data_IF_920185866876
#
_entry.id   IF_920185866876
#
_cell.length_a   1.000
_cell.length_b   1.000
_cell.length_c   1.000
_cell.angle_alpha   90.00
_cell.angle_beta   90.00
_cell.angle_gamma   90.00
#
_symmetry.space_group_name_H-M   'P 1'
#
loop_
_entity.id
_entity.type
_entity.pdbx_description
1 polymer ?
#
# COMPACT_ATOMS: atom_id res chain seq x y z
N UNK A 1 33.20 -69.22 -23.71
CA UNK A 1 33.10 -67.69 -23.22
C UNK A 1 32.70 -67.28 -23.60
N UNK A 2 31.07 -67.09 -22.74
CA UNK A 2 30.05 -67.02 -22.79
C UNK A 2 29.85 -65.43 -22.86
N UNK A 3 29.14 -64.83 -23.94
CA UNK A 3 28.69 -63.14 -23.85
C UNK A 3 27.45 -62.79 -23.53
N UNK A 4 26.99 -62.82 -22.11
CA UNK A 4 26.01 -62.19 -21.90
C UNK A 4 25.74 -60.73 -22.18
N UNK A 5 24.55 -60.90 -22.35
CA UNK A 5 23.62 -59.47 -23.10
C UNK A 5 23.33 -58.70 -22.11
N UNK A 6 23.82 -57.76 -21.96
CA UNK A 6 23.22 -56.70 -20.91
C UNK A 6 21.71 -56.05 -21.26
N UNK A 7 20.27 -56.13 -20.83
CA UNK A 7 19.53 -55.35 -21.09
C UNK A 7 19.23 -54.20 -20.25
N UNK A 8 18.72 -53.23 -21.27
CA UNK A 8 18.68 -52.04 -20.15
C UNK A 8 17.20 -52.01 -19.73
N UNK A 9 16.74 -52.10 -18.10
CA UNK A 9 15.96 -51.56 -17.76
C UNK A 9 15.56 -50.38 -17.86
N UNK A 10 14.40 -49.98 -18.78
CA UNK A 10 13.10 -48.68 -18.83
C UNK A 10 12.58 -48.65 -17.38
N UNK A 11 13.03 -47.68 -16.89
CA UNK A 11 12.57 -47.56 -15.94
C UNK A 11 11.17 -46.14 -16.78
N UNK A 12 9.63 -46.36 -16.69
CA UNK A 12 8.86 -45.58 -17.36
C UNK A 12 8.54 -44.58 -16.08
N UNK A 13 9.19 -43.07 -16.25
CA UNK A 13 8.64 -42.58 -15.42
C UNK A 13 7.13 -41.84 -15.85
N UNK A 14 6.47 -42.45 -15.10
CA UNK A 14 4.85 -41.46 -14.82
C UNK A 14 4.87 -40.12 -15.06
N UNK A 15 4.25 -39.69 -15.40
CA UNK A 15 4.43 -38.15 -16.09
C UNK A 15 3.54 -37.85 -14.56
N UNK A 16 4.07 -37.03 -13.64
CA UNK A 16 2.74 -36.32 -12.70
C UNK A 16 1.88 -35.36 -13.48
N UNK A 17 0.63 -35.67 -12.52
CA UNK A 17 -0.57 -35.05 -13.79
C UNK A 17 0.00 -34.12 -14.49
N UNK A 18 -0.66 -34.45 -15.79
CA UNK A 18 -1.39 -33.08 -16.38
C UNK A 18 -2.68 -32.37 -15.66
N UNK A 19 -2.55 -30.80 -15.26
CA UNK A 19 -3.91 -30.76 -14.75
C UNK A 19 -4.60 -30.78 -15.84
N UNK A 20 -5.88 -31.03 -15.96
CA UNK A 20 -6.83 -30.90 -16.59
C UNK A 20 -6.79 -29.85 -17.40
N UNK A 21 -6.82 -29.06 -18.22
CA UNK A 21 -7.75 -27.83 -18.72
C UNK A 21 -8.87 -27.83 -18.95
N UNK A 22 -9.15 -27.64 -17.78
CA UNK A 22 -10.40 -27.29 -17.74
C UNK A 22 -10.96 -25.85 -18.38
N UNK A 23 -11.35 -25.48 -19.08
CA UNK A 23 -11.72 -24.05 -19.45
C UNK A 23 -11.98 -23.35 -18.58
N UNK A 24 -11.39 -22.32 -18.22
CA UNK A 24 -12.01 -21.50 -17.32
C UNK A 24 -12.58 -20.42 -17.84
N UNK A 25 -13.48 -19.66 -17.25
CA UNK A 25 -14.19 -18.19 -17.35
C UNK A 25 -14.02 -16.77 -16.07
N UNK A 26 -13.33 -16.16 -16.58
CA UNK A 26 -13.03 -14.72 -15.71
C UNK A 26 -14.64 -14.13 -15.60
N UNK A 27 -14.96 -14.06 -14.52
CA UNK A 27 -16.18 -13.28 -14.29
C UNK A 27 -16.22 -11.78 -13.72
N UNK A 28 -14.54 -11.87 -12.65
CA UNK A 28 -14.50 -10.20 -12.20
C UNK A 28 -13.15 -10.27 -11.92
N UNK A 29 -12.49 -9.33 -12.04
CA UNK A 29 -11.54 -8.60 -11.53
C UNK A 29 -10.92 -7.62 -10.46
N UNK A 30 -10.15 -7.87 -9.03
CA UNK A 30 -9.56 -6.82 -8.67
C UNK A 30 -8.28 -6.38 -8.70
N UNK A 31 -7.82 -5.03 -9.57
CA UNK A 31 -6.22 -4.61 -9.40
C UNK A 31 -5.71 -3.88 -8.29
N UNK A 32 -4.61 -3.92 -7.40
CA UNK A 32 -4.18 -2.88 -6.88
C UNK A 32 -2.50 -2.77 -7.58
N UNK A 33 -2.41 -1.73 -8.25
CA UNK A 33 -1.15 -1.25 -9.06
C UNK A 33 -0.40 -0.39 -8.50
N UNK A 34 0.66 -0.93 -8.01
CA UNK A 34 1.81 0.29 -7.48
C UNK A 34 2.44 1.32 -8.16
N UNK A 35 2.38 2.33 -8.26
CA UNK A 35 3.04 3.73 -8.89
C UNK A 35 3.94 2.80 -9.46
N UNK A 36 4.31 3.71 -10.74
CA UNK A 36 5.60 3.33 -11.41
C UNK A 36 6.78 4.46 -11.71
N UNK A 37 7.39 4.43 -11.74
CA UNK A 37 8.67 5.38 -11.54
C UNK A 37 8.57 6.66 -11.88
N UNK A 38 9.48 7.45 -10.55
CA UNK A 38 8.88 8.67 -10.18
C UNK A 38 10.52 9.34 -9.80
N UNK A 39 10.38 10.80 -9.67
CA UNK A 39 11.36 11.83 -9.04
C UNK A 39 12.04 10.83 -7.32
N UNK A 40 12.79 11.20 -6.72
CA UNK A 40 13.38 10.81 -5.59
C UNK A 40 12.22 11.31 -4.64
N UNK A 41 11.82 10.63 -3.48
CA UNK A 41 10.61 10.80 -2.75
C UNK A 41 11.27 11.40 -1.71
N UNK A 42 12.38 11.73 -0.95
CA UNK A 42 12.78 12.37 -0.26
C UNK A 42 13.13 14.02 -0.60
N UNK A 43 12.96 14.69 -1.61
CA UNK A 43 12.82 15.68 -2.43
C UNK A 43 11.85 16.23 -3.18
N UNK A 44 10.64 16.43 -2.30
CA UNK A 44 9.60 16.68 -2.75
C UNK A 44 9.53 18.31 -3.49
N UNK A 45 8.70 18.24 -4.43
CA UNK A 45 7.51 17.65 -4.72
C UNK A 45 7.97 16.59 -5.87
N UNK A 46 7.23 15.18 -5.36
CA UNK A 46 6.86 13.82 -6.34
C UNK A 46 6.73 14.12 -7.33
N UNK A 47 7.07 13.64 -8.66
CA UNK A 47 6.61 14.01 -9.90
C UNK A 47 6.73 12.32 -10.52
N UNK A 48 5.84 11.63 -11.09
CA UNK A 48 5.99 10.73 -12.05
C UNK A 48 6.56 10.78 -13.52
N UNK A 49 7.69 10.11 -13.50
CA UNK A 49 8.51 10.73 -14.86
C UNK A 49 7.90 10.10 -16.16
N UNK A 50 8.61 10.14 -17.41
CA UNK A 50 8.13 9.89 -18.36
C UNK A 50 8.52 8.54 -18.73
N UNK A 51 9.76 8.22 -17.83
CA UNK A 51 9.77 6.37 -17.68
C UNK A 51 8.18 5.76 -16.96
N UNK A 52 7.99 6.57 -16.12
CA UNK A 52 6.65 6.14 -14.97
C UNK A 52 5.99 5.94 -15.98
N UNK A 53 5.45 7.21 -16.65
CA UNK A 53 3.87 7.10 -18.13
C UNK A 53 4.10 6.00 -18.28
N UNK A 54 5.28 5.86 -19.08
CA UNK A 54 5.81 4.37 -20.23
C UNK A 54 5.51 2.96 -19.44
N UNK A 55 6.20 3.23 -18.32
CA UNK A 55 6.09 1.48 -17.74
C UNK A 55 4.02 1.48 -17.34
N UNK A 56 3.16 2.51 -16.76
CA UNK A 56 2.10 2.12 -16.20
C UNK A 56 0.91 2.63 -17.70
N UNK A 57 1.61 2.53 -18.67
CA UNK A 57 0.62 2.29 -19.99
C UNK A 57 1.44 1.17 -20.38
N UNK A 58 2.83 0.34 -20.24
CA UNK A 58 2.62 -1.01 -20.54
C UNK A 58 1.89 -1.56 -19.82
N UNK A 59 1.71 -1.37 -18.37
CA UNK A 59 1.34 -2.22 -17.54
C UNK A 59 -0.35 -2.00 -17.99
N UNK A 60 -1.04 -1.40 -18.34
CA UNK A 60 -2.37 -1.30 -18.84
C UNK A 60 -3.01 -2.31 -20.40
N UNK A 61 -1.77 -1.55 -21.18
CA UNK A 61 -1.48 -2.54 -22.16
C UNK A 61 -1.29 -4.34 -21.89
N UNK A 62 -0.66 -4.78 -20.90
CA UNK A 62 -0.52 -6.44 -20.29
C UNK A 62 -2.26 -6.87 -19.78
N UNK A 63 -3.06 -5.82 -19.06
CA UNK A 63 -4.11 -6.09 -18.86
C UNK A 63 -5.20 -5.80 -19.56
N UNK A 64 -5.18 -4.80 -20.66
CA UNK A 64 -5.85 -5.27 -21.17
C UNK A 64 -6.21 -6.13 -22.32
N UNK A 65 -4.90 -6.78 -22.57
CA UNK A 65 -4.80 -8.20 -23.34
C UNK A 65 -5.34 -8.94 -22.55
N UNK A 66 -5.17 -9.14 -20.99
CA UNK A 66 -5.93 -10.10 -20.63
C UNK A 66 -7.36 -10.16 -20.38
N UNK A 67 -7.75 -9.10 -19.76
CA UNK A 67 -9.01 -8.83 -19.41
C UNK A 67 -9.86 -8.58 -20.32
N UNK A 68 -9.55 -8.11 -21.43
CA UNK A 68 -10.58 -7.29 -22.59
C UNK A 68 -10.33 -7.32 -23.89
N UNK A 69 -9.43 -8.01 -24.55
CA UNK A 69 -9.11 -8.86 -25.61
C UNK A 69 -10.01 -10.10 -25.67
N UNK A 70 -11.11 -10.21 -26.59
CA UNK A 70 -11.68 -11.01 -26.92
C UNK A 70 -10.99 -12.03 -27.67
N UNK A 71 -9.70 -12.63 -28.12
CA UNK A 71 -9.07 -13.84 -28.09
C UNK A 71 -8.35 -14.32 -26.72
N UNK A 72 -8.18 -13.15 -25.48
CA UNK A 72 -7.79 -13.77 -24.27
C UNK A 72 -8.68 -14.36 -23.59
N UNK A 73 -7.99 -16.30 -23.38
CA UNK A 73 -9.05 -17.30 -22.39
C UNK A 73 -9.11 -16.42 -21.07
N UNK A 74 -8.46 -15.13 -20.80
CA UNK A 74 -9.05 -14.72 -19.01
C UNK A 74 -9.53 -13.50 -19.80
N UNK A 75 -10.56 -13.00 -20.81
CA UNK A 75 -11.28 -11.85 -20.92
C UNK A 75 -12.50 -11.74 -20.01
N UNK A 76 -12.79 -10.98 -19.16
CA UNK A 76 -13.48 -10.80 -17.87
C UNK A 76 -15.17 -10.95 -19.21
N UNK A 77 -15.84 -12.03 -18.41
CA UNK A 77 -17.32 -11.88 -18.68
C UNK A 77 -18.25 -11.32 -19.05
N UNK A 78 -18.39 -10.67 -20.87
CA UNK A 78 -19.15 -9.56 -20.65
C UNK A 78 -18.77 -8.30 -20.92
N UNK A 79 -16.94 -8.39 -20.23
CA UNK A 79 -16.76 -6.39 -20.78
C UNK A 79 -16.55 -6.20 -22.30
N UNK A 80 -16.38 -4.90 -22.51
CA UNK A 80 -15.99 -4.63 -23.95
C UNK A 80 -14.45 -4.95 -24.19
N UNK A 81 -14.69 -5.36 -25.07
CA UNK A 81 -12.93 -5.61 -25.69
C UNK A 81 -12.25 -4.37 -26.33
N UNK A 82 -13.28 -3.25 -26.79
CA UNK A 82 -12.65 -1.54 -27.59
C UNK A 82 -13.31 -0.58 -26.98
N UNK A 83 -14.41 -0.72 -25.92
CA UNK A 83 -14.86 0.54 -25.89
C UNK A 83 -15.36 0.52 -24.26
N UNK A 84 -15.05 1.79 -23.73
CA UNK A 84 -14.84 1.81 -21.82
C UNK A 84 -16.05 1.78 -21.64
N UNK A 85 -16.96 1.21 -20.79
CA UNK A 85 -17.86 1.36 -20.48
C UNK A 85 -18.02 1.70 -18.21
N UNK A 86 -18.53 2.68 -18.32
CA UNK A 86 -18.56 3.35 -16.54
C UNK A 86 -18.95 2.39 -15.81
N UNK A 87 -19.71 1.38 -16.19
CA UNK A 87 -20.74 0.32 -15.88
C UNK A 87 -19.77 -0.85 -14.87
N UNK A 88 -18.56 -0.92 -15.79
CA UNK A 88 -17.85 -2.26 -15.86
C UNK A 88 -16.73 -2.42 -15.29
N UNK A 89 -16.25 -1.08 -15.44
CA UNK A 89 -14.79 -0.38 -14.82
C UNK A 89 -14.83 0.53 -13.71
N UNK A 90 -14.40 0.46 -12.84
CA UNK A 90 -13.96 1.27 -11.64
C UNK A 90 -12.61 1.69 -11.06
N UNK A 91 -12.16 3.16 -11.14
CA UNK A 91 -10.87 3.00 -11.23
C UNK A 91 -10.35 4.25 -9.60
N UNK A 92 -9.63 3.98 -9.05
CA UNK A 92 -9.56 5.04 -8.06
C UNK A 92 -7.75 5.28 -7.70
N UNK A 93 -7.65 6.12 -7.56
CA UNK A 93 -6.37 6.51 -6.69
C UNK A 93 -6.63 7.89 -5.63
N UNK A 94 -5.49 7.31 -4.62
CA UNK A 94 -5.28 8.89 -3.22
C UNK A 94 -4.87 9.87 -4.10
N UNK A 95 -5.96 11.02 -4.03
CA UNK A 95 -5.34 12.39 -4.44
C UNK A 95 -3.68 12.80 -4.27
N UNK A 96 -3.26 12.12 -5.11
CA UNK A 96 -1.26 12.23 -4.73
C UNK A 96 -1.04 12.31 -6.42
N UNK A 97 0.16 13.61 -6.88
CA UNK A 97 0.38 13.67 -8.40
C UNK A 97 0.59 12.02 -8.83
N UNK A 98 1.40 11.41 -8.16
CA UNK A 98 2.19 10.18 -8.61
C UNK A 98 1.37 9.33 -8.84
N UNK A 99 0.31 8.94 -7.93
CA UNK A 99 -0.71 8.25 -8.08
C UNK A 99 -1.74 8.23 -9.17
N UNK A 100 -2.36 9.82 -8.94
CA UNK A 100 -3.24 10.37 -9.92
C UNK A 100 -2.80 9.92 -11.76
N UNK A 101 -1.40 10.49 -11.30
CA UNK A 101 -0.85 10.35 -13.11
C UNK A 101 -0.52 8.76 -13.08
N UNK A 102 0.28 8.00 -12.38
CA UNK A 102 0.09 6.80 -12.77
C UNK A 102 -1.33 5.86 -13.44
N UNK A 103 -1.95 6.57 -12.56
CA UNK A 103 -3.50 5.94 -13.19
C UNK A 103 -4.18 6.43 -14.24
N UNK A 104 -3.81 7.64 -14.64
CA UNK A 104 -4.43 8.08 -15.79
C UNK A 104 -3.27 7.18 -17.02
N UNK A 105 -1.98 7.68 -16.54
CA UNK A 105 -1.61 6.34 -18.18
C UNK A 105 -1.23 5.44 -18.20
N UNK A 106 -2.15 4.57 -16.86
CA UNK A 106 -2.45 2.79 -17.17
C UNK A 106 -3.33 2.41 -17.69
N UNK A 107 -4.82 3.83 -17.92
CA UNK A 107 -6.21 3.91 -18.14
C UNK A 107 -5.88 4.44 -19.70
N UNK A 108 -4.84 5.00 -20.27
CA UNK A 108 -4.17 4.82 -21.64
C UNK A 108 -3.79 3.83 -22.63
N UNK A 109 -3.35 3.07 -21.60
CA UNK A 109 -2.95 1.66 -21.72
C UNK A 109 -4.13 0.61 -22.07
N UNK A 110 -4.95 0.44 -20.89
CA UNK A 110 -5.89 -0.21 -20.54
C UNK A 110 -7.07 -0.24 -21.62
N UNK A 111 -7.33 1.18 -22.12
CA UNK A 111 -8.15 1.50 -23.30
C UNK A 111 -7.89 2.29 -23.98
N UNK A 112 -7.13 1.41 -25.01
CA UNK A 112 -6.49 2.72 -25.82
C UNK A 112 -7.26 3.10 -27.06
N UNK A 113 -7.08 4.57 -27.76
CA UNK A 113 -7.84 5.33 -28.52
C UNK A 113 -8.53 4.21 -30.04
N UNK A 114 -10.16 4.10 -30.17
CA UNK A 114 -10.42 3.36 -30.79
C UNK A 114 -11.71 4.44 -31.44
N UNK A 115 -11.96 4.07 -32.91
CA UNK A 115 -13.09 4.41 -33.54
C UNK A 115 -14.30 3.55 -33.35
N UNK A 116 -14.24 2.92 -32.45
CA UNK A 116 -15.72 1.87 -32.11
C UNK A 116 -16.70 2.79 -31.25
N UNK A 117 -16.20 4.13 -30.50
CA UNK A 117 -16.72 4.87 -29.85
C UNK A 117 -17.25 6.10 -30.49
N UNK A 118 -17.03 6.08 -32.28
CA UNK A 118 -17.44 7.35 -33.17
C UNK A 118 -18.96 8.05 -33.38
N UNK A 119 -19.37 8.81 -32.83
CA UNK A 119 -20.15 9.26 -33.32
C UNK A 119 -20.93 9.56 -34.52
N UNK A 120 -22.08 9.29 -35.03
CA UNK A 120 -22.76 9.72 -35.93
C UNK A 120 -24.26 10.78 -35.66
N UNK A 121 -23.82 11.95 -35.69
CA UNK A 121 -24.47 13.17 -36.06
C UNK A 121 -25.49 13.08 -37.29
N UNK A 122 -26.53 13.88 -36.47
CA UNK A 122 -27.90 13.68 -37.25
C UNK A 122 -28.04 14.05 -39.16
N UNK A 123 -27.17 14.88 -39.47
CA UNK A 123 -26.24 15.25 -40.86
C UNK A 123 -25.71 13.93 -41.48
N UNK A 124 -25.19 12.85 -40.95
CA UNK A 124 -24.18 11.56 -41.00
C UNK A 124 -23.08 11.79 -40.99
N UNK A 125 -22.45 12.76 -40.56
CA UNK A 125 -21.02 13.25 -40.31
C UNK A 125 -20.76 11.79 -38.96
N UNK A 126 -19.91 11.08 -39.07
CA UNK A 126 -18.52 10.73 -38.22
C UNK A 126 -17.72 11.68 -37.62
N UNK A 127 -18.48 11.69 -36.11
CA UNK A 127 -17.00 12.23 -35.20
C UNK A 127 -16.41 11.32 -34.40
N UNK A 128 -15.14 11.49 -34.46
CA UNK A 128 -14.38 10.44 -33.14
C UNK A 128 -14.02 11.72 -32.84
N UNK A 129 -13.26 10.83 -31.40
CA UNK A 129 -13.25 11.49 -30.24
C UNK A 129 -11.79 12.21 -30.51
N UNK A 130 -11.48 13.14 -29.77
CA UNK A 130 -10.16 13.89 -30.07
C UNK A 130 -8.67 12.62 -29.83
N UNK A 131 -8.08 12.91 -30.16
CA UNK A 131 -6.29 12.69 -29.88
C UNK A 131 -6.53 11.32 -30.84
N UNK A 132 -7.34 10.56 -31.74
CA UNK A 132 -7.40 9.51 -32.48
C UNK A 132 -8.65 8.40 -31.91
N UNK A 133 -9.73 8.99 -31.48
CA UNK A 133 -9.98 8.14 -30.92
C UNK A 133 -9.94 7.65 -29.78
N UNK A 134 -9.10 8.63 -28.42
CA UNK A 134 -9.28 8.55 -27.11
C UNK A 134 -10.45 8.51 -26.35
N UNK A 135 -10.49 7.22 -25.70
CA UNK A 135 -11.29 6.94 -24.85
C UNK A 135 -11.30 7.82 -22.99
N UNK A 136 -12.49 8.70 -22.40
CA UNK A 136 -11.90 9.11 -21.30
C UNK A 136 -12.05 8.23 -20.11
N UNK A 137 -11.51 7.18 -19.87
CA UNK A 137 -12.54 6.64 -19.04
C UNK A 137 -11.59 7.03 -17.19
N UNK A 138 -12.71 6.73 -16.65
CA UNK A 138 -12.49 8.07 -15.56
C UNK A 138 -12.16 7.07 -14.48
N UNK A 139 -11.08 8.45 -13.83
CA UNK A 139 -10.30 8.14 -12.63
C UNK A 139 -10.73 8.70 -11.32
N UNK A 140 -11.42 8.03 -10.55
CA UNK A 140 -11.88 9.15 -8.91
C UNK A 140 -10.68 9.05 -8.31
N UNK A 141 -10.19 10.22 -7.75
CA UNK A 141 -9.36 10.70 -6.93
C UNK A 141 -9.77 10.88 -5.70
N UNK A 142 -9.19 10.51 -4.50
CA UNK A 142 -10.02 10.39 -2.97
C UNK A 142 -8.93 11.58 -2.30
N UNK A 143 -9.29 12.36 -1.89
CA UNK A 143 -8.81 13.19 -0.70
C UNK A 143 -8.53 12.52 0.71
N UNK A 144 -7.08 12.55 0.92
CA UNK A 144 -6.91 12.06 2.23
C UNK A 144 -7.84 12.23 3.79
N UNK A 145 -8.28 13.17 3.61
CA UNK A 145 -9.51 13.53 4.96
C UNK A 145 -10.84 12.98 4.19
N UNK A 146 -10.78 12.47 3.94
CA UNK A 146 -12.52 11.73 3.22
C UNK A 146 -12.60 10.13 4.20
N UNK A 147 -13.71 9.80 4.27
CA UNK A 147 -13.10 8.74 4.69
C UNK A 147 -13.24 7.14 4.21
N UNK A 148 -13.33 7.33 3.19
CA UNK A 148 -12.92 6.89 1.83
C UNK A 148 -11.47 6.70 1.28
N UNK A 149 -10.53 7.42 1.98
CA UNK A 149 -9.15 7.32 1.53
C UNK A 149 -8.10 6.06 2.38
N UNK A 150 -8.91 5.78 3.47
CA UNK A 150 -8.74 4.36 4.32
C UNK A 150 -8.39 3.39 3.38
N UNK A 151 -9.29 3.16 2.64
CA UNK A 151 -9.54 1.67 1.73
C UNK A 151 -8.47 1.77 0.81
N UNK A 152 -7.29 3.40 0.23
CA UNK A 152 -6.61 2.97 -0.77
C UNK A 152 -5.00 3.22 -0.10
N UNK A 153 -4.89 4.02 1.06
CA UNK A 153 -4.00 4.20 1.61
C UNK A 153 -4.42 3.64 3.12
N UNK A 154 -3.92 2.72 3.91
CA UNK A 154 -4.97 2.64 5.30
C UNK A 154 -3.60 3.26 6.40
N UNK A 155 -2.53 3.24 6.13
CA UNK A 155 -1.46 3.98 6.65
C UNK A 155 -1.20 5.90 7.11
N UNK A 156 -1.92 6.49 5.66
CA UNK A 156 -2.02 7.61 6.01
C UNK A 156 -2.94 8.06 6.83
N UNK A 157 -2.74 9.24 7.51
CA UNK A 157 -2.94 9.70 8.62
C UNK A 157 -3.59 8.99 9.90
N UNK A 158 -2.97 7.95 10.29
CA UNK A 158 -2.76 6.81 10.92
C UNK A 158 -1.37 7.05 12.22
N UNK A 159 -1.48 7.83 13.06
CA UNK A 159 -0.77 8.22 14.04
C UNK A 159 0.06 6.80 14.79
N UNK A 160 -0.97 5.59 15.01
CA UNK A 160 -0.09 4.42 15.63
C UNK A 160 0.55 3.87 14.58
N UNK A 161 0.39 3.74 12.99
CA UNK A 161 1.38 3.80 12.02
C UNK A 161 2.83 4.57 12.07
N UNK A 162 2.56 5.36 12.55
CA UNK A 162 3.71 6.53 12.03
C UNK A 162 4.41 6.17 13.03
N UNK A 163 4.21 6.11 14.43
CA UNK A 163 4.88 5.74 15.47
C UNK A 163 5.38 4.68 15.57
N UNK A 164 5.39 3.74 14.67
CA UNK A 164 6.35 2.49 14.43
C UNK A 164 7.66 2.66 14.26
N UNK A 165 7.64 4.28 13.02
CA UNK A 165 8.41 4.39 12.49
C UNK A 165 9.34 5.19 13.50
N UNK A 166 9.01 5.93 14.21
CA UNK A 166 9.16 6.79 15.54
C UNK A 166 9.82 6.11 16.28
N UNK A 167 9.91 4.92 16.55
CA UNK A 167 10.42 3.55 17.68
C UNK A 167 11.00 2.35 16.88
N UNK A 168 11.36 2.52 15.61
CA UNK A 168 11.65 1.35 14.51
C UNK A 168 13.35 1.41 15.26
N UNK A 169 13.72 0.12 15.67
CA UNK A 169 14.75 -0.40 16.67
C UNK A 169 16.14 -0.37 15.12
N UNK A 170 16.50 0.04 14.75
CA UNK A 170 17.31 -0.85 13.91
C UNK A 170 18.32 -1.75 14.69
N UNK A 171 18.55 -2.89 14.54
CA UNK A 171 20.17 -3.46 14.96
C UNK A 171 20.95 -2.97 15.17
N UNK A 172 21.20 -2.82 16.62
CA UNK A 172 23.14 -1.84 16.61
C UNK A 172 24.01 -2.94 15.37
N UNK A 173 24.18 -4.09 15.56
CA UNK A 173 24.77 -5.22 14.90
C UNK A 173 24.32 -4.82 13.02
N UNK A 174 23.39 -4.06 12.97
CA UNK A 174 23.02 -4.35 11.05
C UNK A 174 23.20 -2.76 11.10
N UNK A 175 23.08 -1.29 12.00
CA UNK A 175 23.61 -0.43 11.84
C UNK A 175 24.92 -0.46 11.52
N UNK A 176 25.93 -0.73 12.49
CA UNK A 176 26.96 -0.66 12.46
C UNK A 176 28.09 -1.33 10.72
N UNK A 177 27.26 -2.98 11.09
CA UNK A 177 28.05 -4.25 9.65
C UNK A 177 27.77 -3.48 8.70
N UNK A 178 26.69 -2.91 8.27
CA UNK A 178 26.31 -1.98 6.78
C UNK A 178 26.85 -0.71 6.99
N UNK A 179 27.12 0.28 7.71
CA UNK A 179 27.68 1.87 7.96
C UNK A 179 28.93 2.25 6.64
N UNK A 180 30.28 1.09 7.13
CA UNK A 180 30.76 1.40 5.62
C UNK A 180 30.46 1.23 4.52
N UNK A 181 29.37 0.52 4.10
CA UNK A 181 29.30 -0.22 2.59
C UNK A 181 27.99 0.97 2.31
N UNK A 182 27.32 1.90 3.27
CA UNK A 182 26.50 2.75 3.17
C UNK A 182 27.95 4.33 2.38
N UNK A 183 28.58 4.56 3.59
CA UNK A 183 29.48 5.47 3.42
C UNK A 183 30.20 5.23 1.99
N UNK A 184 30.62 4.29 1.74
CA UNK A 184 31.63 3.96 0.44
C UNK A 184 30.73 4.80 -1.09
N UNK A 185 29.33 5.32 -0.33
CA UNK A 185 29.24 6.11 -1.70
C UNK A 185 29.13 7.76 -2.01
N UNK A 186 29.39 8.14 -0.74
CA UNK A 186 29.34 9.61 -0.13
C UNK A 186 30.14 10.56 -1.30
N UNK A 187 31.22 9.63 -1.83
CA UNK A 187 31.68 10.86 -2.71
C UNK A 187 31.54 10.57 -4.36
N UNK A 188 31.25 9.61 -4.57
CA UNK A 188 30.73 9.27 -5.89
C UNK A 188 29.27 9.57 -6.01
N UNK A 189 28.35 9.49 -4.81
CA UNK A 189 26.89 9.70 -5.20
C UNK A 189 26.39 10.68 -4.91
N UNK A 190 26.73 10.69 -3.25
CA UNK A 190 25.81 11.51 -2.12
C UNK A 190 26.82 13.15 -1.75
N UNK A 191 27.44 13.45 -2.43
CA UNK A 191 28.07 14.65 -2.21
C UNK A 191 27.16 15.71 -2.44
N UNK A 192 26.76 16.64 -1.47
CA UNK A 192 25.95 17.74 -1.61
C UNK A 192 24.16 18.01 -2.19
N UNK A 193 23.97 16.24 -1.64
CA UNK A 193 23.02 15.95 -1.90
C UNK A 193 22.19 15.45 -0.58
N UNK A 194 23.16 14.67 0.39
CA UNK A 194 22.97 14.12 1.56
C UNK A 194 23.97 13.76 2.43
N UNK A 195 23.57 14.50 3.85
CA UNK A 195 25.15 14.76 4.59
C UNK A 195 25.50 12.94 4.96
N UNK A 196 27.02 12.82 5.04
CA UNK A 196 27.63 11.46 4.95
C UNK A 196 26.61 10.71 6.61
N UNK A 197 26.36 11.23 7.39
CA UNK A 197 26.10 10.95 8.60
C UNK A 197 24.86 10.05 8.57
N UNK A 198 24.26 10.54 7.75
CA UNK A 198 22.47 9.85 7.16
C UNK A 198 22.87 8.69 6.42
N UNK A 199 24.04 8.85 5.49
CA UNK A 199 24.12 7.58 5.14
C UNK A 199 24.12 6.07 5.31
N UNK A 200 22.86 5.33 5.87
CA UNK A 200 23.17 4.47 6.98
C UNK A 200 21.68 3.47 6.62
N UNK A 201 22.16 2.02 7.39
CA UNK A 201 20.64 1.25 7.31
C UNK A 201 19.56 2.22 7.61
N UNK A 202 19.53 2.67 8.90
CA UNK A 202 18.47 3.59 9.36
C UNK A 202 18.20 4.48 8.24
N UNK A 203 17.99 4.90 6.95
CA UNK A 203 17.61 5.76 5.93
C UNK A 203 17.62 4.39 4.72
N UNK A 204 17.95 3.27 4.98
CA UNK A 204 18.29 2.92 3.71
C UNK A 204 17.06 2.73 2.55
N UNK A 205 15.78 2.63 2.71
CA UNK A 205 15.00 3.46 1.60
C UNK A 205 15.46 4.41 0.89
N UNK A 206 15.43 5.82 1.62
CA UNK A 206 16.16 6.96 1.10
C UNK A 206 17.67 6.53 0.29
N UNK A 207 17.91 6.14 0.55
CA UNK A 207 19.26 5.64 -0.13
C UNK A 207 19.27 5.01 -1.19
N UNK A 208 18.34 4.04 -1.52
CA UNK A 208 18.18 2.95 -2.40
C UNK A 208 17.17 3.61 -3.72
N UNK A 209 16.51 4.41 -3.03
CA UNK A 209 15.67 4.99 -3.33
C UNK A 209 16.35 5.90 -4.78
N UNK A 210 16.70 7.03 -3.96
CA UNK A 210 18.06 8.27 -4.82
C UNK A 210 18.81 7.16 -6.09
N UNK A 211 19.19 6.12 -5.52
CA UNK A 211 20.64 5.60 -6.55
C UNK A 211 19.45 4.91 -7.39
N UNK A 212 18.46 4.09 -6.88
CA UNK A 212 17.29 3.36 -8.04
C UNK A 212 16.98 4.57 -9.12
N UNK A 213 16.42 5.94 -8.69
CA UNK A 213 15.79 6.49 -9.56
C UNK A 213 16.89 7.57 -10.28
N UNK A 214 18.04 7.59 -9.87
CA UNK A 214 19.25 8.13 -10.06
C UNK A 214 20.05 6.98 -11.50
N UNK A 215 20.16 5.73 -11.35
CA UNK A 215 20.57 4.74 -12.56
C UNK A 215 20.32 5.16 -13.22
N UNK A 216 18.84 5.22 -13.77
CA UNK A 216 18.23 5.40 -15.03
C UNK A 216 18.13 7.04 -15.72
N UNK A 217 18.99 8.43 -15.05
CA UNK A 217 18.73 9.20 -15.35
C UNK A 217 19.55 9.78 -15.15
N UNK A 218 20.51 9.74 -14.40
CA UNK A 218 22.36 10.14 -14.24
C UNK A 218 23.10 9.38 -14.45
N UNK A 219 24.15 9.70 -15.48
CA UNK A 219 25.31 8.79 -16.34
C UNK A 219 26.16 8.69 -15.36
N UNK A 220 26.45 9.73 -13.99
CA UNK A 220 27.87 9.55 -13.65
C UNK A 220 26.93 8.00 -12.29
N UNK A 221 25.88 8.77 -12.03
CA UNK A 221 25.34 7.49 -10.78
C UNK A 221 25.63 6.02 -11.35
N UNK A 222 24.87 5.88 -12.74
CA UNK A 222 24.54 4.61 -13.73
C UNK A 222 26.21 3.87 -13.68
N UNK A 223 27.31 4.85 -13.31
CA UNK A 223 29.00 4.67 -14.05
C UNK A 223 29.49 4.44 -12.80
N UNK A 224 28.86 4.85 -11.87
CA UNK A 224 29.34 4.59 -10.18
C UNK A 224 28.47 3.47 -9.14
N UNK A 225 27.86 3.54 -9.56
CA UNK A 225 27.09 2.31 -8.61
C UNK A 225 27.37 0.76 -10.04
N UNK A 226 27.35 -0.73 -9.47
CA UNK A 226 27.03 -1.24 -9.86
C UNK A 226 26.15 -2.35 -9.54
N UNK A 227 26.02 -3.17 -10.47
CA UNK A 227 24.70 -4.17 -10.42
C UNK A 227 24.48 -4.29 -8.85
N UNK A 228 25.54 -5.31 -8.51
CA UNK A 228 25.53 -6.20 -6.87
C UNK A 228 25.41 -5.35 -6.02
N UNK A 229 25.50 -3.75 -6.06
CA UNK A 229 25.92 -2.60 -4.85
C UNK A 229 24.48 -2.69 -5.18
N UNK A 230 23.79 -2.16 -6.06
CA UNK A 230 22.49 -1.82 -6.57
C UNK A 230 21.52 -2.45 -5.63
N UNK A 231 21.57 -4.09 -6.26
CA UNK A 231 20.99 -5.56 -5.38
C UNK A 231 21.08 -5.65 -3.87
N UNK A 232 22.09 -5.32 -3.21
CA UNK A 232 22.40 -5.01 -1.82
C UNK A 232 21.95 -3.64 -1.36
N UNK A 233 21.50 -2.33 -1.94
CA UNK A 233 20.72 -1.85 -1.48
C UNK A 233 19.72 -1.96 -2.14
N UNK A 234 18.85 -2.56 -2.59
CA UNK A 234 17.48 -2.99 -2.75
C UNK A 234 17.19 -4.13 -1.78
N UNK A 235 18.36 -4.62 -0.88
CA UNK A 235 18.08 -5.78 -0.38
C UNK A 235 17.77 -5.06 0.94
N UNK A 236 19.05 -4.53 1.53
CA UNK A 236 18.79 -3.57 2.76
C UNK A 236 17.33 -2.96 2.79
N UNK A 237 17.04 -1.89 1.69
CA UNK A 237 15.86 -1.02 1.96
C UNK A 237 14.73 -1.79 2.11
N UNK A 238 14.61 -3.04 1.49
CA UNK A 238 13.78 -4.16 1.87
C UNK A 238 13.63 -4.87 3.14
N UNK A 239 14.13 -4.83 3.58
CA UNK A 239 14.11 -5.31 4.75
C UNK A 239 13.84 -4.29 5.97
N UNK A 240 14.25 -2.91 5.47
CA UNK A 240 14.19 -2.03 6.58
C UNK A 240 12.37 -1.79 6.07
N UNK A 241 12.04 -1.40 5.09
CA UNK A 241 10.35 -1.43 4.58
C UNK A 241 9.74 -2.56 5.19
N UNK A 242 10.24 -3.86 4.92
CA UNK A 242 9.26 -5.17 5.19
C UNK A 242 9.36 -4.79 6.87
N UNK A 243 10.41 -4.41 7.56
CA UNK A 243 10.37 -4.37 9.10
C UNK A 243 9.36 -3.32 9.74
N UNK A 244 8.82 -2.33 8.80
CA UNK A 244 8.29 -0.77 8.93
C UNK A 244 6.32 -1.53 8.92
N UNK A 245 6.38 -2.37 7.50
CA UNK A 245 5.13 -2.49 7.04
C UNK A 245 4.61 -3.92 7.09
N UNK A 246 5.46 -4.94 7.15
CA UNK A 246 4.90 -6.96 6.91
C UNK A 246 5.45 -6.99 8.10
N UNK A 247 6.81 -6.82 9.26
CA UNK A 247 7.06 -7.93 10.12
C UNK A 247 5.90 -7.72 11.32
N UNK A 248 5.23 -8.60 11.64
CA UNK A 248 4.03 -8.47 11.73
C UNK A 248 3.67 -9.68 13.06
N UNK A 249 3.73 -9.55 14.50
CA UNK A 249 3.81 -10.73 15.46
C UNK A 249 1.74 -10.96 15.36
N UNK A 250 0.97 -10.32 15.01
CA UNK A 250 -0.15 -10.80 14.32
C UNK A 250 -1.03 -9.95 13.51
N UNK A 251 -1.95 -10.49 12.73
CA UNK A 251 -2.86 -9.88 11.60
C UNK A 251 -3.68 -8.45 11.96
N UNK A 252 -3.29 -8.50 13.44
CA UNK A 252 -4.10 -7.05 14.41
C UNK A 252 -2.90 -6.01 14.89
N UNK A 253 -1.63 -6.16 14.29
CA UNK A 253 -0.53 -5.80 14.36
C UNK A 253 -1.00 -4.34 13.21
N UNK A 254 -0.20 -3.06 13.90
CA UNK A 254 -0.28 -1.49 12.94
C UNK A 254 0.07 -1.72 11.84
N UNK A 255 1.73 -2.35 11.68
CA UNK A 255 2.08 -2.15 10.70
C UNK A 255 1.12 -3.37 9.50
N UNK A 256 0.35 -4.15 9.88
CA UNK A 256 -0.26 -4.44 8.98
C UNK A 256 -1.47 -3.77 8.17
N UNK A 257 -2.29 -2.43 8.88
CA UNK A 257 -3.01 -1.72 8.59
C UNK A 257 -3.60 -1.54 6.95
N UNK A 258 -2.30 -0.90 6.16
CA UNK A 258 -2.50 -0.99 4.79
C UNK A 258 -3.11 -2.51 4.01
N UNK A 259 -2.38 -3.77 4.35
CA UNK A 259 -3.08 -4.91 4.29
C UNK A 259 -4.30 -5.20 4.78
N UNK A 260 -4.64 -4.90 5.66
CA UNK A 260 -5.88 -4.92 5.83
C UNK A 260 -6.88 -4.05 5.63
N UNK A 261 -7.03 -2.94 5.37
CA UNK A 261 -7.93 -1.85 4.69
C UNK A 261 -7.70 -2.05 3.19
N UNK A 262 -6.92 -2.57 2.39
CA UNK A 262 -6.96 -3.26 0.92
C UNK A 262 -7.81 -4.59 1.30
N UNK A 263 -7.25 -5.59 2.45
CA UNK A 263 -8.04 -6.81 2.08
C UNK A 263 -9.92 -6.77 2.19
N UNK A 264 -10.16 -5.51 3.14
CA UNK A 264 -11.51 -5.45 2.94
C UNK A 264 -12.23 -4.89 1.52
N UNK A 265 -11.37 -4.21 0.84
CA UNK A 265 -11.46 -3.31 -0.16
C UNK A 265 -11.63 -4.09 -1.38
N UNK A 266 -10.46 -5.51 -1.53
CA UNK A 266 -10.54 -6.38 -2.18
C UNK A 266 -12.13 -7.52 -1.98
N UNK A 267 -12.34 -7.69 -0.83
CA UNK A 267 -13.80 -8.02 -0.73
C UNK A 267 -14.64 -7.95 -1.04
N UNK A 268 -15.32 -6.35 -0.90
CA UNK A 268 -16.55 -5.86 -0.76
C UNK A 268 -16.38 -6.03 -2.42
N UNK A 269 -15.91 -5.60 -3.31
CA UNK A 269 -15.39 -5.71 -4.58
C UNK A 269 -15.67 -6.85 -5.07
N UNK A 270 -15.32 -7.71 -4.90
CA UNK A 270 -15.54 -9.02 -5.52
C UNK A 270 -17.29 -9.42 -4.96
N UNK A 271 -17.48 -9.19 -3.66
CA UNK A 271 -18.85 -9.78 -3.42
C UNK A 271 -20.36 -9.06 -4.27
N UNK A 272 -19.54 -7.40 -4.44
CA UNK A 272 -20.47 -6.36 -5.13
C UNK A 272 -20.68 -7.02 -6.78
N UNK A 273 -19.56 -7.04 -7.51
CA UNK A 273 -19.40 -7.93 -8.71
C UNK A 273 -20.41 -8.98 -8.92
N UNK A 274 -20.20 -10.03 -7.72
CA UNK A 274 -21.34 -11.34 -7.60
C UNK A 274 -22.55 -11.46 -7.27
N UNK A 275 -22.63 -10.27 -6.34
CA UNK A 275 -24.04 -10.01 -6.09
C UNK A 275 -25.29 -9.29 -6.53
N UNK A 276 -24.25 -8.80 -8.07
CA UNK A 276 -24.61 -8.04 -9.10
C UNK A 276 -24.59 -8.91 -10.27
N UNK A 277 -24.09 -10.09 -10.29
CA UNK A 277 -23.96 -11.07 -11.27
C UNK A 277 -23.34 -10.63 -12.48
N UNK A 278 -22.04 -9.83 -12.20
CA UNK A 278 -21.03 -9.15 -12.65
C UNK A 278 -21.61 -8.03 -13.86
N UNK A 279 -22.94 -7.88 -13.79
CA UNK A 279 -22.87 -6.63 -14.16
C UNK A 279 -22.82 -5.02 -13.94
N UNK A 280 -22.26 -5.11 -12.27
CA UNK A 280 -21.63 -3.84 -12.26
C UNK A 280 -20.55 -3.49 -11.84
N UNK A 281 -19.24 -3.20 -11.60
CA UNK A 281 -18.01 -3.23 -11.13
C UNK A 281 -17.39 -4.31 -11.29
N UNK A 282 -17.39 -5.10 -12.34
CA UNK A 282 -16.76 -6.56 -12.80
C UNK A 282 -15.19 -6.16 -13.20
N UNK A 283 -14.61 -5.33 -12.97
CA UNK A 283 -13.47 -4.77 -12.80
C UNK A 283 -12.91 -3.42 -12.39
N UNK A 284 -12.10 -3.66 -11.05
CA UNK A 284 -12.20 -2.89 -10.28
C UNK A 284 -10.33 -2.31 -10.37
N UNK A 285 -9.80 -1.17 -10.46
CA UNK A 285 -8.56 -1.13 -10.08
C UNK A 285 -8.49 -0.05 -8.96
N UNK A 286 -7.64 -0.38 -7.85
CA UNK A 286 -6.85 0.74 -7.28
C UNK A 286 -5.43 0.96 -7.40
N UNK A 287 -4.88 2.33 -7.47
CA UNK A 287 -3.55 2.84 -7.64
C UNK A 287 -2.96 2.73 -6.24
N UNK A 288 -1.59 2.70 -6.21
CA UNK A 288 -0.82 2.65 -4.75
C UNK A 288 0.44 2.60 -4.60
N UNK A 289 0.64 2.43 -3.02
CA UNK A 289 2.42 1.97 -3.07
C UNK A 289 2.80 0.99 -2.52
N UNK A 290 3.99 0.58 -2.13
CA UNK A 290 4.58 -0.61 -1.74
C UNK A 290 4.03 -1.15 -0.45
N UNK A 291 4.65 -0.14 0.59
CA UNK A 291 3.85 -0.45 1.64
C UNK A 291 2.53 -1.37 1.98
N UNK A 292 1.94 -0.83 0.96
CA UNK A 292 0.31 -1.94 1.10
C UNK A 292 0.75 -3.23 0.35
N UNK A 293 1.34 -3.11 -0.58
CA UNK A 293 1.96 -4.93 -0.88
C UNK A 293 2.56 -5.61 0.65
N UNK A 294 3.56 -5.20 0.74
CA UNK A 294 4.55 -5.53 2.05
C UNK A 294 3.56 -5.82 2.81
N UNK A 295 2.41 -5.00 3.54
CA UNK A 295 1.45 -5.53 4.98
C UNK A 295 0.29 -6.23 4.22
N UNK A 296 0.14 -6.12 2.80
CA UNK A 296 -1.21 -7.42 2.27
C UNK A 296 0.07 -9.14 2.28
N UNK A 297 1.22 -8.87 2.15
CA UNK A 297 1.68 -10.38 1.39
C UNK A 297 1.89 -10.95 2.95
N UNK A 298 2.15 -10.21 3.87
CA UNK A 298 2.27 -10.45 5.39
C UNK A 298 0.61 -11.08 6.15
N UNK A 299 -0.14 -10.49 5.86
CA UNK A 299 -1.28 -11.01 6.52
C UNK A 299 -1.50 -11.91 5.91
N UNK A 300 -1.69 -12.00 4.55
CA UNK A 300 -1.97 -13.15 3.62
C UNK A 300 -1.02 -14.20 3.64
N UNK A 301 -0.03 -14.50 4.54
CA UNK A 301 1.09 -15.32 4.51
C UNK A 301 2.00 -15.72 3.36
N UNK A 302 2.42 -14.64 2.49
CA UNK A 302 3.19 -15.11 1.02
C UNK A 302 4.47 -15.08 1.89
N UNK A 303 5.53 -14.56 2.89
CA UNK A 303 6.41 -14.73 3.29
C UNK A 303 6.52 -16.05 3.73
N UNK A 304 5.56 -17.16 4.07
CA UNK A 304 5.60 -18.45 4.10
C UNK A 304 5.89 -19.30 3.05
N UNK A 305 5.37 -18.82 1.90
CA UNK A 305 5.25 -19.61 0.70
C UNK A 305 6.71 -19.46 0.15
N UNK A 306 7.43 -17.85 -0.23
CA UNK A 306 8.28 -18.04 -0.43
C UNK A 306 8.96 -16.61 0.39
N UNK A 307 10.47 -16.71 1.11
CA UNK A 307 10.82 -15.63 1.25
C UNK A 307 10.88 -14.19 0.17
N UNK A 308 11.37 -14.29 -0.52
CA UNK A 308 10.87 -12.97 -2.08
C UNK A 308 9.92 -12.10 -1.75
N UNK A 309 8.40 -12.74 -1.15
CA UNK A 309 7.92 -11.58 -0.95
C UNK A 309 7.86 -10.97 0.75
N UNK A 310 9.19 -10.53 0.93
CA UNK A 310 9.83 -9.57 2.20
C UNK A 310 10.07 -8.78 1.49
N UNK A 311 10.73 -8.29 0.06
CA UNK A 311 11.43 -7.96 -0.80
C UNK A 311 10.20 -6.73 -1.36
N UNK A 312 10.74 -5.59 -1.42
CA UNK A 312 10.14 -4.46 -2.35
C UNK A 312 9.77 -5.04 -3.56
N UNK A 313 8.55 -4.89 -3.74
CA UNK A 313 7.86 -5.09 -5.34
C UNK A 313 8.50 -4.52 -6.17
N UNK A 314 9.02 -4.39 -7.16
CA UNK A 314 9.45 -4.01 -8.42
C UNK A 314 8.58 -2.30 -8.85
N UNK A 315 8.62 -1.36 -9.30
CA UNK A 315 7.78 -0.59 -9.81
C UNK A 315 6.78 -1.18 -11.04
N UNK A 316 5.73 -0.57 -10.57
CA UNK A 316 4.39 -1.12 -11.56
C UNK A 316 4.48 -2.79 -11.24
N UNK A 317 4.58 -2.94 -9.89
CA UNK A 317 4.11 -4.16 -9.62
C UNK A 317 2.38 -4.29 -9.40
N UNK A 318 1.73 -5.43 -9.66
CA UNK A 318 0.35 -5.78 -9.31
C UNK A 318 -0.58 -6.59 -8.77
N UNK A 319 -1.09 -6.05 -8.11
CA UNK A 319 -2.00 -7.84 -7.46
C UNK A 319 -2.99 -7.93 -8.27
N UNK A 320 -3.67 -8.99 -8.40
CA UNK A 320 -4.91 -9.04 -9.37
C UNK A 320 -5.76 -10.32 -8.49
N UNK A 321 -6.87 -10.04 -8.01
CA UNK A 321 -7.84 -11.43 -8.04
C UNK A 321 -8.90 -11.42 -8.89
N UNK A 322 -8.91 -12.89 -9.26
CA UNK A 322 -9.70 -13.17 -10.14
C UNK A 322 -10.72 -13.57 -9.48
N UNK A 323 -12.39 -13.52 -9.72
CA UNK A 323 -13.72 -14.64 -9.92
C UNK A 323 -13.90 -15.22 -11.28
N UNK A 324 -13.41 -16.73 -11.06
CA UNK A 324 -13.36 -17.50 -12.18
C UNK A 324 -14.40 -18.72 -11.42
N UNK A 325 -14.79 -19.19 -12.64
CA UNK A 325 -15.51 -20.60 -12.71
C UNK A 325 -14.63 -21.84 -13.71
N UNK A 326 -15.04 -23.06 -13.78
CA UNK A 326 -14.71 -24.10 -14.65
C UNK A 326 -15.68 -24.19 -15.52
N UNK A 327 -15.14 -24.37 -16.78
CA UNK A 327 -16.36 -24.53 -17.97
C UNK A 327 -16.64 -23.02 -18.49
N UNK A 328 -16.76 -22.63 -19.86
CA UNK A 328 -17.69 -22.18 -20.86
C UNK A 328 -18.45 -21.68 -20.32
N UNK A 329 -18.40 -20.04 -19.36
CA UNK A 329 -19.93 -19.81 -19.07
C UNK A 329 -20.69 -18.70 -19.60
N UNK A 330 -22.01 -18.79 -20.03
CA UNK A 330 -22.46 -17.69 -20.76
C UNK A 330 -22.82 -16.25 -19.38
N UNK A 331 -22.95 -16.67 -18.19
CA UNK A 331 -23.26 -15.82 -17.47
C UNK A 331 -22.53 -16.56 -15.52
N UNK A 332 -23.27 -15.45 -14.59
CA UNK A 332 -22.46 -15.72 -13.85
C UNK A 332 -22.95 -17.22 -12.69
N UNK A 333 -22.27 -18.46 -12.47
CA UNK A 333 -22.84 -19.46 -12.15
C UNK A 333 -23.41 -19.04 -10.79
N UNK A 334 -23.37 -20.44 -10.04
CA UNK A 334 -23.72 -20.12 -8.70
C UNK A 334 -22.79 -19.83 -7.25
N UNK A 335 -22.74 -19.02 -6.38
CA UNK A 335 -21.35 -18.81 -5.55
C UNK A 335 -20.45 -20.19 -5.09
N UNK A 336 -21.28 -21.29 -5.43
CA UNK A 336 -20.45 -22.28 -4.72
C UNK A 336 -19.56 -22.86 -6.01
N UNK A 337 -19.53 -22.44 -6.73
CA UNK A 337 -18.84 -22.68 -8.24
C UNK A 337 -18.07 -21.83 -8.32
N UNK A 338 -17.89 -21.17 -8.31
CA UNK A 338 -16.88 -19.91 -7.96
C UNK A 338 -15.42 -19.87 -7.19
N UNK A 339 -14.27 -19.65 -7.71
CA UNK A 339 -13.09 -19.75 -7.49
C UNK A 339 -12.52 -18.00 -7.37
N UNK A 340 -11.45 -17.91 -6.84
CA UNK A 340 -10.57 -17.11 -6.60
C UNK A 340 -9.03 -17.42 -6.92
N UNK A 341 -8.21 -16.98 -7.92
CA UNK A 341 -7.09 -17.30 -8.31
C UNK A 341 -6.47 -15.33 -7.80
N UNK A 342 -5.38 -15.83 -7.23
CA UNK A 342 -4.78 -14.85 -7.12
C UNK A 342 -3.49 -14.35 -7.63
N UNK A 343 -3.09 -12.99 -8.90
CA UNK A 343 -1.91 -13.42 -9.42
C UNK A 343 -0.87 -11.95 -8.93
N UNK A 344 0.42 -12.44 -9.09
CA UNK A 344 0.95 -11.34 -8.75
C UNK A 344 2.13 -11.23 -10.08
N UNK A 345 1.98 -9.78 -10.47
CA UNK A 345 3.28 -9.39 -11.43
C UNK A 345 3.96 -8.55 -11.17
N UNK A 346 5.53 -8.93 -11.05
CA UNK A 346 6.66 -7.91 -10.51
C UNK A 346 7.08 -6.92 -11.24
N UNK A 347 6.22 -5.76 -11.52
CA UNK A 347 7.06 -4.66 -12.26
C UNK A 347 6.27 -4.91 -14.09
N UNK A 348 6.79 -4.37 -14.78
CA UNK A 348 6.18 -3.91 -16.22
C UNK A 348 7.03 -4.20 -17.35
N UNK A 349 7.96 -5.23 -16.89
CA UNK A 349 8.76 -5.64 -18.24
C UNK A 349 8.27 -7.16 -19.36
N UNK A 350 8.48 -7.23 -20.06
CA UNK A 350 7.60 -8.12 -21.10
C UNK A 350 7.72 -9.30 -19.91
N UNK A 351 9.38 -9.61 -19.59
CA UNK A 351 9.20 -11.22 -18.58
C UNK A 351 8.85 -11.57 -17.27
N UNK A 352 7.65 -9.99 -17.16
CA UNK A 352 7.49 -10.17 -15.48
C UNK A 352 5.58 -10.44 -16.22
N UNK A 353 5.64 -11.81 -16.34
CA UNK A 353 4.28 -12.70 -16.43
C UNK A 353 3.22 -12.24 -15.28
N UNK A 354 2.39 -11.90 -15.01
CA UNK A 354 1.25 -12.45 -13.62
C UNK A 354 1.27 -13.53 -13.42
N UNK A 355 1.54 -14.61 -12.21
CA UNK A 355 1.48 -15.94 -11.46
C UNK A 355 0.84 -15.88 -10.73
N UNK A 356 0.11 -17.55 -10.79
CA UNK A 356 -0.61 -17.66 -10.09
C UNK A 356 0.12 -18.03 -8.43
N UNK A 357 -0.77 -17.42 -7.06
CA UNK A 357 0.01 -17.57 -6.16
C UNK A 357 -0.86 -17.88 -5.33
N UNK A 358 -0.47 -18.46 -4.35
CA UNK A 358 -1.24 -19.24 -3.01
C UNK A 358 -1.79 -18.17 -1.88
N UNK A 359 -3.05 -17.64 -1.67
CA UNK A 359 -3.18 -17.24 -0.60
C UNK A 359 -3.50 -18.04 1.08
N UNK A 360 -3.06 -17.45 2.05
CA UNK A 360 -3.33 -18.01 3.62
C UNK A 360 -2.37 -18.81 4.15
N UNK A 361 -1.31 -19.10 3.63
CA UNK A 361 -0.55 -19.86 4.15
C UNK A 361 -1.09 -21.61 4.39
N UNK A 362 -1.72 -22.27 3.69
CA UNK A 362 -2.20 -23.09 3.88
C UNK A 362 -0.89 -24.57 3.46
N UNK A 363 -1.48 -25.82 4.48
CA UNK A 363 -0.47 -26.66 4.08
C UNK A 363 -0.59 -27.14 2.15
N UNK A 364 -1.74 -27.31 1.62
CA UNK A 364 -1.69 -27.46 0.52
C UNK A 364 -1.31 -26.27 -0.49
N UNK A 365 -0.56 -24.92 -0.66
CA UNK A 365 -0.54 -23.66 -1.38
C UNK A 365 -1.46 -23.55 -2.44
N UNK A 366 -2.70 -23.80 -2.13
CA UNK A 366 -3.60 -24.11 -3.82
C UNK A 366 -3.56 -22.46 -4.37
N UNK A 367 -3.08 -22.55 -5.51
CA UNK A 367 -3.12 -21.11 -5.96
C UNK A 367 -4.52 -20.41 -6.27
N UNK A 368 -5.73 -21.40 -6.44
CA UNK A 368 -6.75 -20.94 -6.75
C UNK A 368 -8.22 -21.95 -5.69
N UNK A 369 -8.46 -21.02 -5.09
CA UNK A 369 -9.26 -21.41 -3.59
C UNK A 369 -10.98 -21.36 -4.08
N UNK A 370 -11.75 -22.02 -3.28
CA UNK A 370 -13.33 -21.41 -3.14
C UNK A 370 -13.42 -20.02 -2.95
N UNK A 371 -14.42 -19.73 -3.33
CA UNK A 371 -15.03 -18.34 -3.28
C UNK A 371 -15.15 -18.06 -1.76
N UNK A 372 -15.98 -19.22 -1.20
CA UNK A 372 -16.99 -19.33 0.31
C UNK A 372 -15.17 -19.30 1.41
N UNK A 373 -14.15 -20.10 1.06
CA UNK A 373 -12.99 -19.90 1.85
C UNK A 373 -12.58 -18.60 1.40
N UNK A 374 -12.31 -17.93 0.89
CA UNK A 374 -11.55 -16.77 0.24
C UNK A 374 -12.76 -15.45 0.73
N UNK A 375 -13.51 -15.72 1.22
CA UNK A 375 -14.66 -14.72 1.86
C UNK A 375 -14.17 -15.00 3.58
N UNK A 376 -14.78 -15.87 3.55
CA UNK A 376 -13.83 -16.36 5.46
C UNK A 376 -12.66 -15.61 5.85
N UNK A 377 -11.86 -16.42 5.25
CA UNK A 377 -10.74 -16.02 5.40
C UNK A 377 -9.97 -14.63 4.94
N UNK A 378 -10.35 -13.68 3.64
CA UNK A 378 -10.14 -12.10 3.92
C UNK A 378 -10.71 -11.66 4.49
N UNK A 379 -11.79 -11.74 5.24
CA UNK A 379 -12.82 -11.47 5.88
C UNK A 379 -12.59 -11.37 7.53
N UNK A 380 -11.24 -12.35 7.49
CA UNK A 380 -11.14 -12.62 9.29
C UNK A 380 -9.87 -11.91 9.46
N UNK A 381 -9.18 -11.17 8.25
CA UNK A 381 -8.01 -10.36 8.57
C UNK A 381 -8.22 -8.70 7.71
N UNK A 382 -9.26 -8.68 7.43
CA UNK A 382 -9.65 -7.43 7.11
C UNK A 382 -10.28 -6.44 8.19
N UNK A 383 -10.38 -5.24 7.94
CA UNK A 383 -10.76 -3.76 8.98
C UNK A 383 -11.69 -3.93 8.77
N UNK A 384 -12.73 -4.20 9.70
CA UNK A 384 -14.22 -4.29 9.87
C UNK A 384 -15.22 -2.67 9.31
N UNK A 385 -14.77 -1.37 9.80
CA UNK A 385 -15.09 -0.42 9.15
C UNK A 385 -14.37 1.02 9.74
N UNK A 386 -14.54 2.09 9.42
CA UNK A 386 -13.92 3.40 9.57
C UNK A 386 -13.80 3.18 11.48
N UNK A 387 -14.74 2.79 12.49
CA UNK A 387 -14.72 2.90 13.26
C UNK A 387 -13.46 1.86 14.09
N UNK A 388 -13.30 0.89 13.29
CA UNK A 388 -12.24 0.05 14.61
C UNK A 388 -10.70 0.55 13.43
N UNK A 389 -10.84 1.46 12.11
CA UNK A 389 -9.54 2.03 11.84
C UNK A 389 -9.09 3.27 12.59
N UNK A 390 -10.45 4.17 12.89
CA UNK A 390 -9.97 5.20 13.97
C UNK A 390 -9.67 4.87 15.51
N UNK A 391 -9.73 3.39 15.45
CA UNK A 391 -9.75 3.79 17.08
C UNK A 391 -8.17 2.61 17.02
N UNK A 392 -7.58 1.91 16.21
CA UNK A 392 -6.55 1.26 15.88
C UNK A 392 -5.34 2.51 15.59
N UNK A 393 -5.59 2.99 14.21
CA UNK A 393 -4.78 4.09 13.99
C UNK A 393 -4.69 5.63 15.29
N UNK A 394 -5.53 5.38 16.00
CA UNK A 394 -5.75 6.86 17.00
C UNK A 394 -6.34 8.08 15.99
N UNK A 395 -6.19 7.68 14.76
CA UNK A 395 -6.51 9.68 14.45
C UNK A 395 -7.30 10.43 14.33
N UNK A 396 -7.26 11.72 14.16
CA UNK A 396 -7.30 12.55 14.33
C UNK A 396 -8.67 13.41 13.33
N UNK A 397 -8.72 12.63 11.99
CA UNK A 397 -9.53 12.65 10.94
C UNK A 397 -10.71 13.28 11.65
N UNK A 398 -11.33 13.89 11.02
CA UNK A 398 -12.23 14.58 11.17
C UNK A 398 -13.91 13.38 10.99
N UNK A 399 -13.50 12.46 10.34
CA UNK A 399 -14.71 11.36 10.53
C UNK A 399 -14.77 10.50 11.68
N UNK A 400 -13.06 10.43 12.00
CA UNK A 400 -13.21 9.88 13.36
C UNK A 400 -13.56 9.84 14.76
N UNK A 401 -14.11 11.45 14.93
CA UNK A 401 -14.86 12.33 15.65
C UNK A 401 -16.27 11.20 15.98
N UNK A 402 -16.88 10.78 14.98
CA UNK A 402 -18.31 9.75 15.50
C UNK A 402 -17.88 8.74 16.34
N UNK A 403 -17.05 8.10 16.54
CA UNK A 403 -16.28 6.99 17.07
C UNK A 403 -15.74 7.15 18.46
N UNK A 404 -15.51 8.63 18.79
CA UNK A 404 -14.75 8.74 20.16
C UNK A 404 -15.83 9.08 20.94
N UNK A 405 -15.79 8.73 22.56
CA UNK A 405 -16.56 9.21 23.55
C UNK A 405 -17.02 10.71 23.35
N UNK A 406 -18.50 11.18 23.29
CA UNK A 406 -18.52 12.76 23.25
C UNK A 406 -17.60 12.89 24.95
N UNK A 407 -16.57 14.12 24.46
CA UNK A 407 -15.56 14.74 25.72
C UNK A 407 -14.16 14.90 25.13
N UNK A 408 -13.92 13.95 24.27
CA UNK A 408 -12.75 13.79 23.40
C UNK A 408 -12.82 15.27 22.37
N UNK A 409 -12.67 16.45 22.73
CA UNK A 409 -12.87 17.87 22.75
C UNK A 409 -11.25 17.82 21.24
N UNK A 410 -11.11 16.96 20.09
CA UNK A 410 -9.83 17.17 19.35
C UNK A 410 -9.90 18.73 19.26
N UNK A 411 -8.39 19.03 19.79
CA UNK A 411 -8.56 20.71 20.08
C UNK A 411 -8.16 21.36 18.99
N UNK A 412 -9.33 21.81 17.69
CA UNK A 412 -9.46 23.01 17.08
C UNK A 412 -8.06 24.07 17.71
N UNK A 413 -6.98 24.00 17.04
CA UNK A 413 -5.96 25.31 16.86
C UNK A 413 -6.64 26.83 16.69
N UNK A 414 -7.22 27.25 17.98
CA UNK A 414 -8.35 28.48 17.66
C UNK A 414 -7.39 29.05 19.14
N UNK A 415 -6.45 30.35 18.63
CA UNK A 415 -5.70 31.54 20.15
C UNK A 415 -6.94 31.94 20.14
N UNK A 416 -6.72 31.84 21.35
CA UNK A 416 -7.70 33.04 22.54
C UNK A 416 -7.36 32.47 23.87
N UNK A 417 -7.56 33.51 24.78
CA UNK A 417 -6.61 33.31 25.98
C UNK A 417 -8.22 32.64 27.05
N UNK A 418 -7.53 32.21 28.27
CA UNK A 418 -8.27 32.09 29.74
C UNK A 418 -9.37 30.96 30.14
N UNK A 419 -9.18 29.72 30.68
CA UNK A 419 -10.24 28.78 31.30
C UNK A 419 -9.55 27.67 31.41
N UNK A 420 -8.85 27.22 32.63
CA UNK A 420 -8.87 25.76 32.89
C UNK A 420 -9.71 24.96 33.16
N UNK A 421 -10.31 23.83 33.41
CA UNK A 421 -9.75 22.63 33.01
C UNK A 421 -10.49 21.75 32.17
N UNK A 422 -10.28 20.13 31.64
CA UNK A 422 -10.71 19.21 31.43
C UNK A 422 -9.22 18.23 31.18
N UNK A 423 -9.50 16.64 31.70
CA UNK A 423 -7.87 16.08 31.82
C UNK A 423 -7.62 15.15 30.70
N UNK A 424 -7.42 14.69 29.70
CA UNK A 424 -6.92 14.35 28.86
C UNK A 424 -5.99 14.83 28.07
N UNK A 425 -4.80 14.60 28.76
CA UNK A 425 -3.53 15.00 27.67
C UNK A 425 -2.32 14.01 28.35
N UNK A 426 -2.72 13.16 28.84
CA UNK A 426 -1.93 12.48 30.00
C UNK A 426 -1.55 10.78 30.01
N UNK A 427 -1.40 10.11 28.61
CA UNK A 427 -1.39 8.77 28.22
C UNK A 427 0.70 8.63 27.95
N UNK A 428 0.20 9.84 27.02
CA UNK A 428 1.73 9.28 25.66
C UNK A 428 3.02 10.53 26.52
N UNK A 429 2.70 11.26 27.71
CA UNK A 429 4.21 11.85 28.88
C UNK A 429 3.97 11.59 29.92
N UNK A 430 3.70 10.37 30.21
CA UNK A 430 3.58 10.16 31.47
C UNK A 430 4.57 9.52 32.06
N UNK A 431 5.25 8.20 31.12
CA UNK A 431 6.24 7.81 31.71
C UNK A 431 7.80 8.01 31.16
N UNK A 432 7.67 9.10 30.67
CA UNK A 432 8.91 10.23 30.21
C UNK A 432 9.49 10.85 31.53
N UNK A 433 8.41 11.94 31.82
CA UNK A 433 8.42 12.38 32.88
C UNK A 433 8.43 12.05 34.35
N UNK A 434 8.25 10.60 34.51
CA UNK A 434 8.73 10.00 35.53
C UNK A 434 9.91 9.74 35.59
N UNK A 435 10.20 9.12 34.35
CA UNK A 435 11.54 8.46 34.14
C UNK A 435 12.73 10.08 34.50
N UNK A 436 12.33 10.76 33.97
CA UNK A 436 13.26 11.88 33.99
C UNK A 436 13.38 12.50 34.96
N UNK A 437 12.55 12.87 36.21
CA UNK A 437 12.13 13.20 37.69
C UNK A 437 12.75 12.34 38.50
N UNK A 438 12.42 11.14 38.31
CA UNK A 438 13.52 10.19 38.67
C UNK A 438 14.79 9.81 38.82
N UNK A 439 15.32 10.57 37.75
CA UNK A 439 16.97 10.68 37.80
C UNK A 439 17.19 11.22 37.73
N UNK A 440 16.33 12.69 37.95
CA UNK A 440 16.94 13.85 38.56
C UNK A 440 16.65 14.36 40.05
N UNK A 441 15.93 13.56 40.63
CA UNK A 441 15.48 13.30 42.24
C UNK A 441 16.58 11.90 42.58
N UNK A 442 17.86 11.30 42.11
CA UNK A 442 18.52 10.57 42.60
C UNK A 442 19.53 11.41 42.42
N UNK A 443 20.05 11.88 41.34
CA UNK A 443 21.16 12.87 41.15
C UNK A 443 21.50 14.17 41.89
N UNK A 444 19.83 14.51 42.23
CA UNK A 444 20.20 15.61 43.71
C UNK A 444 20.55 15.15 45.09
N UNK A 445 19.58 13.78 44.96
CA UNK A 445 20.22 12.84 46.26
C UNK A 445 21.88 12.55 46.56
N UNK A 446 22.19 12.01 45.56
CA UNK A 446 23.74 12.17 45.29
C UNK A 446 24.72 13.27 45.50
N UNK A 447 24.39 14.23 44.97
CA UNK A 447 25.07 15.67 45.13
C UNK A 447 24.72 16.30 46.46
N UNK A 448 23.69 15.60 47.80
CA UNK A 448 23.65 16.23 48.45
C UNK A 448 22.62 17.65 48.75
N UNK A 449 21.63 17.85 47.77
CA UNK A 449 20.82 18.89 47.76
C UNK A 449 19.72 18.65 48.71
N UNK A 450 19.25 19.16 49.39
CA UNK A 450 18.12 19.16 50.79
C UNK A 450 16.88 20.89 49.92
N UNK A 451 15.86 19.67 49.53
CA UNK A 451 14.94 20.73 49.57
C UNK A 451 13.90 20.97 50.38
N UNK A 452 13.69 21.91 50.85
CA UNK A 452 13.37 22.58 51.89
C UNK A 452 11.72 23.34 51.24
N UNK A 453 10.71 23.12 52.24
CA UNK A 453 9.50 23.37 51.93
C UNK A 453 9.07 24.77 52.40
N UNK A 454 8.67 26.00 51.57
CA UNK A 454 8.17 27.15 51.90
C UNK A 454 7.04 27.19 52.11
N UNK A 455 6.64 27.43 53.23
CA UNK A 455 4.60 27.64 53.90
C UNK A 455 4.09 29.10 53.72
N UNK A 456 2.97 28.79 53.25
CA UNK A 456 2.68 30.07 52.63
C UNK A 456 1.44 30.40 53.71
N UNK A 457 2.04 32.15 54.17
CA UNK A 457 0.97 32.49 54.46
C UNK A 457 -0.28 32.91 54.15
N UNK A 458 -1.22 33.01 55.33
CA UNK A 458 -2.85 33.24 55.27
C UNK A 458 -3.00 34.78 54.83
N UNK A 459 -4.17 34.91 53.50
CA UNK A 459 -4.59 35.93 52.98
C UNK A 459 -5.61 36.33 54.18
N UNK A 460 -5.08 38.00 54.19
CA UNK A 460 -5.97 39.38 55.30
C UNK A 460 -7.36 38.95 54.78
N UNK A 461 -8.44 39.63 55.26
CA UNK A 461 -9.60 39.93 55.15
C UNK A 461 -9.80 41.45 54.99
N UNK A 462 -10.20 41.78 53.66
CA UNK A 462 -10.78 43.32 53.87
C UNK A 462 -12.19 43.39 54.09
N UNK A 463 -12.52 44.04 54.72
CA UNK A 463 -13.75 44.59 55.84
C UNK A 463 -14.18 45.59 54.28
N UNK A 464 -16.14 45.36 54.88
CA UNK A 464 -16.12 46.57 53.38
C UNK A 464 -16.28 48.42 54.26
N UNK A 465 -17.15 48.94 53.31
CA UNK A 465 -18.30 50.10 53.40
C UNK A 465 -17.57 51.19 53.97
N UNK A 466 -17.31 52.33 53.42
CA UNK A 466 -18.63 53.32 53.49
C UNK A 466 -17.66 54.49 52.32
N UNK A 467 -18.74 54.88 51.07
CA UNK A 467 -19.52 56.58 50.94
C UNK A 467 -18.43 57.74 50.78
N UNK A 468 -18.55 58.09 49.56
CA UNK A 468 -18.81 59.42 49.29
C UNK A 468 -17.93 60.77 49.34
N UNK A 469 -17.88 61.27 47.54
CA UNK A 469 -18.23 62.57 47.60
C UNK A 469 -17.29 63.30 46.54
N UNK A 470 -17.66 63.73 45.49
CA UNK A 470 -17.65 65.05 44.43
C UNK A 470 -16.38 65.54 43.81
N UNK A 471 -16.10 65.15 42.85
CA UNK A 471 -15.56 66.44 41.98
C UNK A 471 -14.55 66.73 42.02
N UNK A 472 -13.96 66.96 40.67
CA UNK A 472 -13.68 67.60 39.75
C UNK A 472 -13.05 67.22 38.31
#
# INVERSE_FOLDING_TARGET
MQLIASLPLLLSLLPFGAAHHSDETVHAAVIFHRHTDRTWKSAPPTRLTTLGQTQAYKSGRYWAKRYLDASSDHQILGISPSTYNPADLKVYAPDEPVLVTTGQSFLQGLYPPSSAAAETLANGTKLEAPLEGYQYAALHTVQKDSPEAIWLKGDDSCPAHDAVEDVFEVSSSEESDTKAFYESFYDRVFSGVMDKSKLSFSNAFAVFDYVNVGITRNETIAKAVSSDELAKLQYLASRAEFALNGDIASTTDIRAISGRTLARRVLDQLTLAISTKGLKEKFFISVGSYDTFLSFFAIVGLPAFKDEFRNLPNLGSVMAFEVLSYGQQSSLPAEKELFIRFLFRNGTEDTSAATATPLFSTSSWDAIIPWATFQEKMGAIAIKGLDEWCNLCKSQQLFCNAYYPAGVTVGSLNKGSNGLSAPVAGIVGGVIVLGVMSLLTLAALFLGLRVTRKRKLPAAKTLDDASSIEKA
#
